data_IF_438262145959
#
_entry.id   IF_438262145959
#
_cell.length_a   1.000
_cell.length_b   1.000
_cell.length_c   1.000
_cell.angle_alpha   90.00
_cell.angle_beta   90.00
_cell.angle_gamma   90.00
#
_symmetry.space_group_name_H-M   'P 1'
#
loop_
_entity.id
_entity.type
_entity.pdbx_description
1 polymer ?
#
# COMPACT_ATOMS: atom_id res chain seq x y z
N UNK A 1 -1.36 -29.66 -27.95
CA UNK A 1 -0.98 -28.53 -28.37
C UNK A 1 -0.85 -27.02 -28.02
N UNK A 2 0.36 -26.83 -27.66
CA UNK A 2 0.19 -25.31 -26.93
C UNK A 2 1.62 -25.13 -28.16
N UNK A 3 0.74 -23.57 -28.73
CA UNK A 3 1.93 -22.71 -30.01
C UNK A 3 2.86 -22.41 -29.27
N UNK A 4 4.41 -21.99 -29.62
CA UNK A 4 5.07 -21.51 -28.82
C UNK A 4 5.76 -20.26 -29.76
N UNK A 5 5.11 -19.52 -30.67
CA UNK A 5 5.35 -18.87 -31.74
C UNK A 5 5.40 -17.70 -31.34
N UNK A 6 6.69 -16.93 -30.81
CA UNK A 6 6.67 -15.46 -30.97
C UNK A 6 7.80 -15.16 -30.65
N UNK A 7 9.19 -15.94 -30.53
CA UNK A 7 10.09 -15.35 -30.32
C UNK A 7 10.89 -16.30 -31.54
N UNK A 8 11.99 -15.70 -31.84
CA UNK A 8 13.18 -16.15 -32.75
C UNK A 8 13.78 -16.64 -31.31
N UNK A 9 13.53 -18.12 -31.56
CA UNK A 9 14.41 -19.34 -30.98
C UNK A 9 15.87 -19.65 -31.70
N UNK A 10 16.94 -18.74 -31.04
CA UNK A 10 18.38 -18.50 -31.86
C UNK A 10 19.06 -20.17 -32.41
N UNK A 11 17.69 -20.80 -31.46
CA UNK A 11 18.43 -22.38 -31.43
C UNK A 11 17.48 -23.00 -32.78
N UNK A 12 16.91 -22.62 -33.36
CA UNK A 12 15.94 -23.21 -34.53
C UNK A 12 17.28 -23.39 -35.68
N UNK A 13 17.90 -24.43 -36.44
CA UNK A 13 18.54 -24.43 -37.60
C UNK A 13 19.83 -24.35 -36.71
N UNK A 14 20.84 -25.12 -36.15
CA UNK A 14 22.18 -25.67 -36.11
C UNK A 14 22.53 -27.17 -36.67
N UNK A 15 23.34 -27.35 -37.38
CA UNK A 15 24.13 -28.38 -37.80
C UNK A 15 24.46 -29.42 -36.39
N UNK A 16 25.24 -30.47 -35.84
CA UNK A 16 25.19 -31.02 -35.15
C UNK A 16 26.66 -30.36 -34.63
N UNK A 17 27.73 -30.00 -35.76
CA UNK A 17 29.11 -29.32 -35.59
C UNK A 17 28.78 -27.92 -35.14
N UNK A 18 27.69 -26.68 -35.52
CA UNK A 18 27.97 -26.00 -35.37
C UNK A 18 27.14 -25.75 -33.88
N UNK A 19 26.39 -26.80 -33.43
CA UNK A 19 25.85 -27.00 -32.37
C UNK A 19 27.06 -27.22 -31.14
N UNK A 20 27.59 -27.98 -31.77
CA UNK A 20 29.11 -28.42 -30.88
C UNK A 20 30.03 -27.27 -30.36
N UNK A 21 30.43 -26.78 -31.52
CA UNK A 21 31.18 -25.36 -32.03
C UNK A 21 30.69 -24.29 -30.90
N UNK A 22 29.02 -24.02 -31.00
CA UNK A 22 29.13 -23.18 -30.04
C UNK A 22 28.47 -23.57 -28.69
N UNK A 23 28.39 -24.07 -28.51
CA UNK A 23 28.66 -24.70 -26.94
C UNK A 23 29.88 -25.04 -26.45
N UNK A 24 31.06 -25.23 -26.97
CA UNK A 24 32.63 -24.86 -26.97
C UNK A 24 32.98 -23.36 -26.81
N UNK A 25 32.04 -22.81 -27.81
CA UNK A 25 32.30 -21.12 -27.36
C UNK A 25 31.88 -20.61 -26.05
N UNK A 26 30.54 -20.76 -25.71
CA UNK A 26 29.76 -20.86 -24.67
C UNK A 26 30.95 -21.50 -23.35
N UNK A 27 30.81 -22.42 -23.39
CA UNK A 27 31.90 -23.21 -22.44
C UNK A 27 33.49 -22.40 -22.35
N UNK A 28 34.29 -21.84 -23.15
CA UNK A 28 35.02 -21.04 -23.44
C UNK A 28 35.25 -19.77 -22.55
N UNK A 29 34.06 -19.09 -23.10
CA UNK A 29 33.48 -18.22 -22.77
C UNK A 29 33.70 -18.08 -20.78
N UNK A 30 33.20 -18.68 -20.09
CA UNK A 30 32.69 -19.98 -19.14
C UNK A 30 34.18 -20.34 -18.18
N UNK A 31 35.07 -21.16 -19.16
CA UNK A 31 36.04 -22.14 -18.51
C UNK A 31 37.51 -21.24 -18.72
N UNK A 32 37.57 -20.33 -19.96
CA UNK A 32 39.23 -20.09 -20.33
C UNK A 32 38.97 -18.89 -20.60
N UNK A 33 39.80 -18.11 -19.39
CA UNK A 33 39.94 -16.70 -19.24
C UNK A 33 41.33 -17.29 -19.80
N UNK A 34 41.85 -16.89 -21.06
CA UNK A 34 43.30 -16.40 -21.48
C UNK A 34 43.53 -15.46 -20.89
N UNK A 35 44.64 -15.01 -20.63
CA UNK A 35 45.61 -13.93 -19.57
C UNK A 35 45.49 -12.68 -20.02
N UNK A 36 43.93 -12.60 -20.93
CA UNK A 36 43.84 -10.87 -20.93
C UNK A 36 41.99 -10.42 -20.90
N UNK A 37 41.30 -11.48 -20.36
CA UNK A 37 40.11 -11.25 -19.01
C UNK A 37 39.15 -12.38 -19.28
N UNK A 38 38.89 -13.22 -17.74
CA UNK A 38 37.81 -14.00 -17.77
C UNK A 38 36.42 -13.27 -17.85
N UNK A 39 36.41 -12.43 -17.57
CA UNK A 39 35.03 -11.43 -17.99
C UNK A 39 34.44 -10.59 -18.76
N UNK A 40 34.24 -11.33 -19.51
CA UNK A 40 33.38 -10.37 -20.91
C UNK A 40 31.80 -10.30 -20.65
N UNK A 41 31.87 -8.70 -20.45
CA UNK A 41 30.46 -8.24 -20.33
C UNK A 41 29.43 -9.27 -21.46
N UNK A 42 28.15 -9.39 -21.08
CA UNK A 42 26.63 -9.91 -21.07
C UNK A 42 26.47 -9.10 -22.31
N UNK A 43 26.00 -9.47 -23.41
CA UNK A 43 25.78 -9.02 -24.79
C UNK A 43 24.57 -9.40 -25.32
N UNK A 44 23.55 -9.23 -25.99
CA UNK A 44 22.57 -9.96 -26.82
C UNK A 44 22.67 -11.10 -27.55
N UNK A 45 24.29 -11.40 -27.52
CA UNK A 45 24.38 -12.03 -28.51
C UNK A 45 25.73 -13.98 -26.94
N UNK A 46 25.80 -12.81 -26.13
CA UNK A 46 26.58 -14.11 -25.35
C UNK A 46 26.31 -13.75 -23.77
N UNK A 47 25.92 -14.77 -22.90
CA UNK A 47 25.93 -15.12 -21.51
C UNK A 47 26.67 -14.29 -20.74
N UNK A 48 27.92 -13.73 -20.85
CA UNK A 48 28.86 -12.85 -20.25
C UNK A 48 28.71 -12.27 -18.83
N UNK A 49 29.48 -12.05 -18.40
CA UNK A 49 29.43 -11.28 -16.95
C UNK A 49 28.26 -9.97 -16.55
N UNK A 50 27.48 -9.91 -16.07
CA UNK A 50 27.16 -8.59 -15.86
C UNK A 50 27.58 -6.96 -15.48
N UNK A 51 27.96 -6.32 -16.05
CA UNK A 51 28.50 -4.70 -15.93
C UNK A 51 27.84 -4.74 -14.27
N UNK A 52 28.74 -3.59 -13.53
CA UNK A 52 27.89 -2.92 -12.29
C UNK A 52 26.84 -2.10 -12.58
N UNK A 53 26.92 -1.58 -13.99
CA UNK A 53 25.57 -0.98 -14.19
C UNK A 53 24.50 -1.83 -14.48
N UNK A 54 24.70 -2.55 -15.14
CA UNK A 54 23.76 -3.95 -15.93
C UNK A 54 22.92 -4.07 -14.37
N UNK A 55 23.74 -4.79 -13.14
CA UNK A 55 23.74 -5.13 -11.93
C UNK A 55 22.79 -4.16 -11.39
N UNK A 56 23.41 -3.03 -11.13
CA UNK A 56 22.46 -1.13 -10.65
C UNK A 56 20.91 -1.52 -11.39
N UNK A 57 21.11 -1.56 -12.51
CA UNK A 57 19.89 -1.29 -13.55
C UNK A 57 19.30 -2.14 -12.99
N UNK A 58 19.46 -3.85 -13.36
CA UNK A 58 18.70 -5.07 -12.24
C UNK A 58 18.83 -4.74 -11.11
N UNK A 59 18.85 -4.20 -10.29
CA UNK A 59 18.18 -4.11 -8.70
C UNK A 59 17.36 -3.33 -8.69
N UNK A 60 17.10 -2.22 -9.89
CA UNK A 60 15.36 -1.53 -10.08
C UNK A 60 14.48 -2.21 -10.75
N UNK A 61 14.60 -3.50 -11.58
CA UNK A 61 13.57 -3.90 -12.07
C UNK A 61 12.86 -4.51 -11.03
N UNK A 62 11.80 -5.42 -11.44
CA UNK A 62 10.95 -6.15 -11.15
C UNK A 62 10.93 -7.70 -11.93
N UNK A 63 11.25 -8.91 -11.50
CA UNK A 63 10.92 -10.11 -12.14
C UNK A 63 9.88 -10.31 -12.41
N UNK A 64 9.25 -9.98 -14.08
CA UNK A 64 7.98 -10.30 -14.51
C UNK A 64 7.80 -11.53 -14.37
N UNK A 65 6.90 -12.36 -13.86
CA UNK A 65 5.85 -13.58 -13.66
C UNK A 65 4.55 -13.51 -13.10
N UNK A 66 4.24 -14.00 -14.34
CA UNK A 66 2.34 -13.79 -13.87
C UNK A 66 1.75 -15.08 -13.34
N UNK A 67 2.72 -16.02 -13.31
CA UNK A 67 2.24 -17.48 -12.88
C UNK A 67 3.19 -17.85 -11.10
N UNK A 68 3.34 -16.72 -10.63
CA UNK A 68 3.96 -16.59 -9.90
C UNK A 68 2.81 -17.37 -8.38
N UNK A 69 1.97 -17.18 -8.37
CA UNK A 69 0.57 -17.72 -7.26
C UNK A 69 0.73 -19.26 -7.59
N UNK A 70 1.05 -19.80 -8.97
CA UNK A 70 0.77 -21.02 -9.58
C UNK A 70 2.34 -21.84 -8.89
N UNK A 71 3.41 -21.04 -8.71
CA UNK A 71 4.58 -21.91 -8.34
C UNK A 71 4.59 -21.71 -7.06
N UNK A 72 3.80 -20.28 -6.21
CA UNK A 72 3.98 -20.55 -4.74
C UNK A 72 2.40 -20.33 -4.55
N UNK A 73 1.74 -21.31 -4.20
CA UNK A 73 0.59 -20.98 -4.01
C UNK A 73 0.41 -20.35 -2.36
N UNK A 74 1.06 -20.49 -1.40
CA UNK A 74 1.01 -19.76 -0.28
C UNK A 74 2.51 -18.72 -0.65
N UNK A 75 1.57 -17.68 -0.41
CA UNK A 75 2.38 -16.17 -0.45
C UNK A 75 4.08 -16.05 0.49
N UNK A 76 3.56 -17.12 1.56
CA UNK A 76 5.19 -17.17 2.43
C UNK A 76 5.92 -17.59 1.84
N UNK A 77 5.76 -18.55 1.05
CA UNK A 77 6.81 -19.27 0.46
C UNK A 77 7.51 -18.65 -0.95
N UNK A 78 7.42 -17.57 -1.19
CA UNK A 78 8.10 -16.60 -2.24
C UNK A 78 9.32 -16.49 -1.97
N UNK A 79 10.04 -16.65 -2.63
CA UNK A 79 11.42 -16.28 -2.19
C UNK A 79 12.00 -14.87 -1.92
N UNK A 80 12.87 -14.13 -1.53
CA UNK A 80 13.33 -13.28 -1.65
C UNK A 80 13.60 -12.38 -2.77
N UNK A 81 12.85 -11.71 -3.05
CA UNK A 81 13.06 -10.79 -4.47
C UNK A 81 12.05 -9.65 -4.55
N UNK A 82 12.30 -8.87 -5.85
CA UNK A 82 11.00 -8.32 -6.48
C UNK A 82 10.54 -8.67 -7.41
N UNK A 83 8.98 -9.33 -7.93
CA UNK A 83 8.39 -9.62 -8.60
C UNK A 83 7.50 -8.96 -9.14
N UNK A 84 7.21 -8.95 -10.15
CA UNK A 84 6.01 -8.11 -11.15
C UNK A 84 5.27 -9.15 -11.38
N UNK A 85 3.82 -9.23 -10.80
CA UNK A 85 3.13 -10.95 -11.10
C UNK A 85 1.92 -10.60 -11.14
N UNK A 86 0.63 -11.10 -10.91
CA UNK A 86 -1.12 -10.67 -10.86
C UNK A 86 -0.73 -11.78 -9.46
N UNK A 87 -2.33 -11.44 -8.75
CA UNK A 87 -2.39 -11.72 -7.72
C UNK A 87 -3.01 -13.15 -8.13
N UNK A 88 -3.48 -13.61 -7.03
CA UNK A 88 -3.96 -15.30 -7.36
C UNK A 88 -4.22 -16.14 -6.43
N UNK A 89 -3.56 -15.49 -5.34
CA UNK A 89 -3.73 -16.43 -3.43
C UNK A 89 -5.68 -16.09 -2.94
N UNK A 90 -6.21 -16.03 -3.81
CA UNK A 90 -7.86 -15.80 -3.06
C UNK A 90 -7.42 -14.47 -2.19
N UNK A 91 -7.93 -15.50 -0.89
CA UNK A 91 -8.24 -14.74 0.72
C UNK A 91 -7.11 -14.17 1.11
N UNK A 92 -6.04 -15.15 0.57
CA UNK A 92 -4.06 -14.35 0.99
C UNK A 92 -3.60 -13.34 0.26
N UNK A 93 -4.52 -12.59 -0.66
CA UNK A 93 -4.14 -11.59 -1.44
C UNK A 93 -4.23 -10.39 -0.35
N UNK A 94 -3.45 -9.11 -1.05
CA UNK A 94 -4.04 -8.04 0.14
C UNK A 94 -4.91 -7.66 -0.31
N UNK A 95 -5.79 -7.20 1.15
CA UNK A 95 -6.79 -6.35 1.41
C UNK A 95 -7.59 -5.76 0.14
N UNK A 96 -8.58 -6.53 -0.62
CA UNK A 96 -9.48 -5.60 -1.75
C UNK A 96 -8.27 -5.31 -2.90
N UNK A 97 -7.39 -6.49 -3.02
CA UNK A 97 -6.98 -6.81 -4.56
C UNK A 97 -7.29 -8.19 -5.00
N UNK A 98 -8.21 -7.84 -6.14
CA UNK A 98 -9.08 -9.08 -6.88
C UNK A 98 -7.79 -10.17 -7.25
N UNK A 99 -8.25 -11.26 -7.70
CA UNK A 99 -7.26 -12.17 -8.11
C UNK A 99 -7.21 -11.61 -9.98
N UNK A 100 -5.75 -11.93 -10.48
CA UNK A 100 -5.76 -11.57 -11.77
C UNK A 100 -5.52 -10.42 -11.88
N UNK A 101 -5.46 -9.31 -10.35
CA UNK A 101 -4.99 -7.76 -10.52
C UNK A 101 -3.40 -7.98 -10.58
N UNK A 102 -2.65 -6.95 -11.22
CA UNK A 102 -1.50 -6.62 -11.32
C UNK A 102 -0.87 -6.29 -9.86
N UNK A 103 0.46 -6.91 -9.45
CA UNK A 103 0.89 -5.95 -8.45
C UNK A 103 2.19 -6.43 -7.89
N UNK A 104 2.85 -5.51 -7.61
CA UNK A 104 4.08 -5.56 -7.25
C UNK A 104 4.94 -6.03 -6.24
N UNK A 105 6.03 -6.43 -6.31
CA UNK A 105 6.27 -7.18 -4.74
C UNK A 105 7.77 -7.18 -3.92
N UNK A 106 8.02 -6.67 -3.55
CA UNK A 106 9.13 -7.11 -2.11
C UNK A 106 9.37 -8.14 -1.23
N UNK A 107 9.96 -8.65 -1.64
CA UNK A 107 9.75 -10.10 -0.39
C UNK A 107 11.64 -9.47 -0.08
N UNK A 108 11.47 -9.47 1.60
CA UNK A 108 12.91 -9.40 2.11
C UNK A 108 12.83 -10.70 3.23
N UNK A 109 13.69 -11.60 3.24
CA UNK A 109 14.22 -12.31 4.28
C UNK A 109 15.58 -12.39 5.14
N UNK A 110 15.56 -12.93 6.45
CA UNK A 110 16.92 -13.12 6.89
C UNK A 110 16.75 -14.53 7.23
N UNK A 111 15.49 -15.29 7.20
CA UNK A 111 15.71 -16.51 7.50
C UNK A 111 14.10 -16.62 6.45
N UNK A 112 14.12 -17.79 6.69
CA UNK A 112 12.62 -18.86 5.73
C UNK A 112 10.96 -18.54 6.60
N UNK A 113 11.24 -18.24 8.14
CA UNK A 113 10.34 -18.27 8.55
C UNK A 113 10.44 -16.53 9.47
N UNK A 114 11.15 -15.54 8.79
CA UNK A 114 11.43 -14.33 8.71
C UNK A 114 11.03 -13.38 7.82
N UNK A 115 9.45 -13.12 6.94
CA UNK A 115 9.55 -12.39 5.25
C UNK A 115 9.03 -11.17 6.40
N UNK A 116 8.97 -10.63 5.28
CA UNK A 116 9.09 -8.76 5.17
C UNK A 116 8.30 -8.94 3.73
N UNK A 117 7.05 -8.87 3.50
CA UNK A 117 6.58 -8.40 1.99
C UNK A 117 6.25 -7.64 1.77
N UNK A 118 6.08 -6.37 1.52
CA UNK A 118 5.62 -4.96 0.85
C UNK A 118 5.20 -5.61 -0.58
N UNK A 119 4.07 -5.16 -0.97
CA UNK A 119 3.21 -5.22 -1.81
C UNK A 119 2.31 -4.03 -2.41
N UNK A 120 2.44 -3.80 -3.75
CA UNK A 120 2.45 -2.37 -4.31
C UNK A 120 1.13 -2.55 -5.51
N UNK A 121 -0.17 -2.43 -5.29
CA UNK A 121 -1.19 -2.42 -5.80
C UNK A 121 -1.09 -1.52 -7.63
N UNK A 122 -0.63 -2.01 -8.33
CA UNK A 122 -0.07 -1.30 -9.70
C UNK A 122 -0.75 0.09 -10.12
N UNK A 123 -2.46 -0.13 -10.29
CA UNK A 123 -3.20 0.91 -10.52
C UNK A 123 -3.74 1.77 -9.09
N UNK A 124 -4.06 1.47 -8.11
CA UNK A 124 -4.57 2.11 -7.01
C UNK A 124 -3.31 2.78 -6.23
N UNK A 125 -1.90 2.32 -6.40
CA UNK A 125 -0.76 2.78 -6.29
C UNK A 125 -0.85 2.36 -4.32
N UNK A 126 -1.87 1.92 -3.97
CA UNK A 126 -1.82 1.55 -2.84
C UNK A 126 -0.59 0.69 -2.10
N UNK A 127 -0.15 0.42 -0.82
CA UNK A 127 0.99 0.14 -0.36
C UNK A 127 0.34 -1.10 0.48
N UNK A 128 0.79 -2.58 0.82
CA UNK A 128 0.23 -3.62 1.65
C UNK A 128 1.61 -3.76 2.40
N UNK A 129 1.65 -4.33 3.27
CA UNK A 129 2.42 -4.73 4.44
C UNK A 129 2.49 -6.62 5.04
N UNK A 130 2.64 -7.35 4.77
CA UNK A 130 2.69 -8.53 5.70
C UNK A 130 3.90 -9.00 6.41
N UNK A 131 3.92 -9.26 7.47
CA UNK A 131 5.46 -9.54 8.01
C UNK A 131 4.71 -11.18 8.63
N UNK A 132 5.95 -12.09 8.93
CA UNK A 132 6.05 -13.14 9.56
C UNK A 132 7.17 -13.31 10.03
N UNK A 133 7.24 -13.82 11.29
CA UNK A 133 8.11 -13.99 12.38
C UNK A 133 7.93 -15.59 13.33
N UNK A 134 8.33 -16.48 12.69
CA UNK A 134 8.95 -17.99 12.99
C UNK A 134 7.33 -18.81 12.77
N UNK A 135 6.98 -20.04 12.34
CA UNK A 135 5.81 -20.71 12.44
C UNK A 135 4.72 -20.83 12.72
N UNK A 136 4.03 -20.14 13.76
CA UNK A 136 2.97 -19.93 14.64
C UNK A 136 2.76 -18.11 14.81
N UNK A 137 1.47 -18.22 14.22
CA UNK A 137 0.98 -16.73 14.51
C UNK A 137 0.95 -16.22 16.12
N UNK A 138 2.06 -15.76 16.86
CA UNK A 138 1.79 -15.36 17.58
C UNK A 138 1.59 -13.56 17.66
N UNK A 139 0.27 -13.55 18.25
CA UNK A 139 -0.18 -11.92 18.48
C UNK A 139 1.17 -10.73 18.94
N UNK A 140 1.30 -9.99 18.01
CA UNK A 140 2.30 -9.30 17.85
C UNK A 140 3.72 -9.15 17.08
N UNK A 141 4.00 -10.47 16.87
CA UNK A 141 5.07 -10.85 16.14
C UNK A 141 4.78 -11.29 14.50
N UNK A 142 4.02 -11.59 14.30
CA UNK A 142 3.20 -12.04 12.84
C UNK A 142 2.33 -10.74 12.63
N UNK A 143 2.11 -10.60 11.16
CA UNK A 143 0.94 -10.08 10.61
C UNK A 143 -0.04 -10.81 10.73
N UNK A 144 -1.75 -10.72 11.58
CA UNK A 144 -2.67 -11.51 11.46
C UNK A 144 -3.47 -11.37 9.74
N UNK A 145 -2.69 -10.03 9.02
CA UNK A 145 -3.38 -9.86 7.78
C UNK A 145 -2.46 -8.72 6.74
N UNK A 146 -3.29 -8.68 5.88
CA UNK A 146 -2.40 -7.55 5.40
C UNK A 146 -2.83 -6.24 6.03
N UNK A 147 -1.08 -5.43 6.17
CA UNK A 147 -1.68 -3.66 6.51
C UNK A 147 -1.39 -3.21 5.35
N UNK A 148 -2.43 -2.22 5.42
CA UNK A 148 -2.40 -1.37 4.13
C UNK A 148 -1.83 -0.09 5.17
N UNK A 149 -1.31 0.66 3.85
CA UNK A 149 -0.36 2.18 4.30
C UNK A 149 -0.89 3.08 3.52
N UNK A 150 -1.45 4.24 4.86
CA UNK A 150 -2.18 5.43 4.26
C UNK A 150 -0.79 6.40 4.84
N UNK A 151 -1.19 7.44 3.28
CA UNK A 151 -0.32 8.67 2.99
C UNK A 151 -1.15 9.49 3.81
N UNK A 152 -1.15 10.35 4.04
CA UNK A 152 -2.03 11.51 4.84
C UNK A 152 -1.62 12.91 4.50
N UNK A 153 -2.16 14.15 4.15
CA UNK A 153 -1.93 14.94 3.99
C UNK A 153 -3.00 15.63 4.58
N UNK A 154 -1.87 17.43 5.54
CA UNK A 154 -2.66 18.22 6.50
C UNK A 154 -2.76 19.11 5.35
N UNK A 155 -4.75 19.03 5.64
CA UNK A 155 -5.08 20.28 4.50
C UNK A 155 -5.85 21.32 5.66
N UNK A 156 -5.71 21.16 6.76
CA UNK A 156 -6.16 22.26 7.50
C UNK A 156 -5.75 21.80 8.79
N UNK A 157 -5.70 23.05 9.95
CA UNK A 157 -4.57 23.24 11.09
C UNK A 157 -4.79 24.06 11.59
N UNK A 158 -6.31 24.02 12.71
CA UNK A 158 -6.35 25.67 13.13
C UNK A 158 -7.90 25.51 13.76
N UNK A 159 -8.81 26.03 14.26
CA UNK A 159 -10.12 26.00 14.84
C UNK A 159 -10.87 26.48 13.51
N UNK A 160 -12.09 25.47 12.89
CA UNK A 160 -12.98 25.54 12.44
C UNK A 160 -14.49 25.15 13.41
N UNK A 161 -15.21 26.34 13.62
CA UNK A 161 -16.44 26.08 14.00
C UNK A 161 -17.47 26.10 12.67
N UNK A 162 -19.19 25.93 13.56
CA UNK A 162 -20.46 26.52 13.26
C UNK A 162 -20.25 27.71 12.21
N UNK A 163 -20.88 27.55 10.70
CA UNK A 163 -20.98 28.92 10.00
C UNK A 163 -19.25 29.30 9.52
N UNK A 164 -18.15 28.49 9.80
CA UNK A 164 -17.37 29.06 9.35
C UNK A 164 -17.06 28.26 7.93
N UNK A 165 -16.01 28.71 6.93
CA UNK A 165 -15.55 28.06 6.08
C UNK A 165 -13.83 27.77 6.06
N UNK A 166 -13.04 27.17 5.52
CA UNK A 166 -11.95 27.23 5.25
C UNK A 166 -11.51 26.91 3.77
N UNK A 167 -10.30 27.94 3.19
CA UNK A 167 -9.52 27.16 2.09
C UNK A 167 -8.73 26.02 2.25
N UNK A 168 -8.54 25.24 1.19
CA UNK A 168 -7.71 24.40 1.48
C UNK A 168 -6.52 23.90 0.53
N UNK A 169 -5.04 23.96 0.59
CA UNK A 169 -4.18 24.14 0.49
C UNK A 169 -4.45 22.86 -1.17
N UNK A 170 -5.01 21.93 -0.88
CA UNK A 170 -5.16 20.58 -1.96
C UNK A 170 -6.79 21.07 -2.24
N UNK A 171 -6.88 19.72 -3.73
CA UNK A 171 -8.18 19.58 -4.05
C UNK A 171 -8.59 18.11 -3.22
N UNK A 172 -9.42 17.74 -2.07
CA UNK A 172 -10.47 16.69 -1.81
C UNK A 172 -10.61 15.84 -2.26
N UNK A 173 -10.78 16.07 -3.39
CA UNK A 173 -10.68 14.10 -4.70
C UNK A 173 -9.69 13.56 -4.58
N UNK A 174 -8.79 14.24 -4.53
CA UNK A 174 -7.10 13.34 -4.86
C UNK A 174 -6.90 12.43 -3.43
N UNK A 175 -8.27 12.93 -2.41
CA UNK A 175 -7.94 11.35 -1.27
C UNK A 175 -9.14 10.93 -0.81
N UNK A 176 -8.78 9.27 -1.05
CA UNK A 176 -9.78 8.88 -0.87
C UNK A 176 -10.77 8.79 0.14
N UNK A 177 -10.07 9.41 1.18
CA UNK A 177 -10.98 9.89 2.61
C UNK A 177 -10.70 10.93 2.98
N UNK A 178 -11.04 11.50 3.96
CA UNK A 178 -11.02 12.98 5.09
C UNK A 178 -10.42 12.06 6.59
N UNK A 179 -9.54 12.64 6.97
CA UNK A 179 -9.39 12.14 8.63
C UNK A 179 -9.67 13.94 8.89
N UNK A 180 -11.24 13.44 9.91
CA UNK A 180 -11.61 14.70 10.67
C UNK A 180 -11.37 14.61 12.25
N UNK A 181 -10.26 15.81 12.58
CA UNK A 181 -9.94 15.91 13.98
C UNK A 181 -10.88 17.02 14.91
N UNK A 182 -11.30 16.67 15.47
CA UNK A 182 -12.39 17.45 16.38
C UNK A 182 -12.49 17.36 18.00
N UNK A 183 -12.89 18.56 18.64
CA UNK A 183 -12.99 18.88 20.06
C UNK A 183 -14.69 19.20 20.80
N UNK A 184 -15.05 18.85 21.05
CA UNK A 184 -15.97 18.94 22.16
C UNK A 184 -15.99 20.07 23.13
N UNK A 185 -14.58 20.25 23.57
CA UNK A 185 -13.64 21.08 24.67
C UNK A 185 -13.17 20.22 25.73
N UNK A 186 -14.11 18.59 26.12
CA UNK A 186 -13.56 17.85 27.20
C UNK A 186 -12.42 16.58 26.20
N UNK A 187 -13.14 16.46 25.34
CA UNK A 187 -12.55 15.11 24.48
C UNK A 187 -11.82 15.67 23.17
N UNK A 188 -10.88 14.97 22.34
CA UNK A 188 -10.50 14.97 21.39
C UNK A 188 -10.63 13.75 20.45
N UNK A 189 -11.17 13.82 19.64
CA UNK A 189 -11.90 12.90 18.15
C UNK A 189 -11.31 12.83 17.15
N UNK A 190 -11.29 12.02 16.21
CA UNK A 190 -10.80 11.14 15.21
C UNK A 190 -11.99 10.86 14.42
N UNK A 191 -12.56 10.92 13.11
CA UNK A 191 -13.23 10.52 12.34
C UNK A 191 -12.98 10.04 11.33
N UNK A 192 -13.07 9.52 10.53
CA UNK A 192 -12.77 9.33 8.79
C UNK A 192 -13.98 9.09 7.80
N UNK A 193 -14.02 10.15 7.35
CA UNK A 193 -15.05 10.35 6.29
C UNK A 193 -14.96 10.11 4.78
N UNK A 194 -15.84 9.50 4.85
CA UNK A 194 -15.68 9.01 2.89
C UNK A 194 -16.15 10.32 1.96
N UNK A 195 -15.09 10.36 0.62
CA UNK A 195 -15.40 11.85 -0.12
C UNK A 195 -16.49 11.56 -0.46
N UNK A 196 -17.57 12.84 -0.27
CA UNK A 196 -18.75 12.81 -0.31
C UNK A 196 -19.25 14.08 -0.65
N UNK A 197 -19.79 15.14 -1.07
CA UNK A 197 -20.39 16.64 -0.97
C UNK A 197 -20.69 16.90 0.55
N UNK A 198 -21.57 15.88 1.45
CA UNK A 198 -22.69 16.46 2.50
C UNK A 198 -21.92 15.30 3.09
N UNK A 199 -21.07 15.84 4.75
CA UNK A 199 -20.79 14.09 5.75
C UNK A 199 -21.53 14.94 6.98
N UNK A 200 -22.36 14.19 7.42
CA UNK A 200 -22.72 14.47 8.60
C UNK A 200 -21.99 13.10 9.94
N UNK A 201 -21.00 13.69 11.15
CA UNK A 201 -20.67 13.09 12.07
C UNK A 201 -21.55 13.40 13.11
N UNK A 202 -22.21 12.08 13.65
CA UNK A 202 -22.26 12.08 14.67
C UNK A 202 -21.70 11.05 16.28
N UNK A 203 -21.68 11.25 16.90
CA UNK A 203 -21.21 10.62 18.44
C UNK A 203 -21.82 10.52 19.69
N UNK A 204 -21.75 9.40 20.22
CA UNK A 204 -21.98 9.98 21.76
C UNK A 204 -20.83 8.89 22.55
N UNK A 205 -20.79 10.25 23.25
CA UNK A 205 -19.53 9.90 24.25
C UNK A 205 -19.78 9.64 25.42
N UNK A 206 -19.74 8.63 26.43
CA UNK A 206 -19.76 8.09 27.68
C UNK A 206 -18.61 8.53 28.41
N UNK A 207 -19.25 9.21 30.00
CA UNK A 207 -18.55 10.08 30.26
C UNK A 207 -17.71 9.13 31.72
N UNK A 208 -16.65 9.44 31.75
CA UNK A 208 -15.93 7.77 33.06
C UNK A 208 -16.56 8.53 34.44
N UNK A 209 -17.54 7.52 35.19
CA UNK A 209 -17.78 8.08 36.43
C UNK A 209 -18.93 8.36 37.01
N UNK A 210 -19.60 8.94 36.52
CA UNK A 210 -20.85 9.82 36.40
C UNK A 210 -21.69 9.28 35.53
N UNK A 211 -22.98 9.08 35.40
CA UNK A 211 -23.91 9.25 34.74
C UNK A 211 -24.47 9.74 33.75
N UNK A 212 -23.39 10.01 32.54
CA UNK A 212 -23.33 11.11 31.78
C UNK A 212 -22.86 10.51 30.50
N UNK A 213 -23.56 11.26 29.61
CA UNK A 213 -23.38 11.16 27.86
C UNK A 213 -23.40 12.75 27.38
N UNK A 214 -22.30 12.35 26.48
CA UNK A 214 -22.73 14.27 25.36
C UNK A 214 -22.84 13.16 23.77
N UNK A 215 -23.23 13.67 23.06
CA UNK A 215 -23.86 13.80 21.64
C UNK A 215 -23.36 14.69 21.33
N UNK A 216 -22.37 14.46 20.38
CA UNK A 216 -21.94 15.26 19.54
C UNK A 216 -22.42 15.30 18.24
N UNK A 217 -22.62 16.38 17.57
CA UNK A 217 -23.47 16.34 15.80
C UNK A 217 -22.79 17.61 14.80
N UNK A 218 -22.14 17.22 13.84
CA UNK A 218 -21.85 18.90 13.11
C UNK A 218 -21.92 17.57 11.72
N UNK A 219 -22.19 19.32 10.78
CA UNK A 219 -22.63 18.80 9.12
C UNK A 219 -21.07 19.33 8.30
N UNK A 220 -20.49 19.00 7.58
CA UNK A 220 -19.87 19.50 6.80
C UNK A 220 -19.78 19.20 5.25
N UNK A 221 -20.12 20.45 4.38
CA UNK A 221 -20.27 20.75 3.16
C UNK A 221 -19.10 20.71 2.48
N UNK A 222 -18.54 19.90 1.75
CA UNK A 222 -17.24 19.39 1.26
C UNK A 222 -17.11 19.86 -0.16
N UNK A 223 -16.43 20.88 -0.48
CA UNK A 223 -15.63 20.88 -1.80
C UNK A 223 -14.56 20.60 -2.19
N UNK A 224 -14.14 20.74 -3.43
CA UNK A 224 -12.77 20.54 -4.22
C UNK A 224 -11.77 21.13 -3.30
N UNK A 225 -11.91 22.54 -3.10
CA UNK A 225 -10.74 23.37 -2.53
C UNK A 225 -11.47 23.98 -1.29
N UNK A 226 -12.47 23.72 -0.46
CA UNK A 226 -13.25 24.34 0.40
C UNK A 226 -13.95 23.30 1.33
N UNK A 227 -14.06 23.22 2.75
CA UNK A 227 -14.66 22.97 3.70
C UNK A 227 -15.50 23.78 4.59
N UNK A 228 -16.70 23.70 4.67
CA UNK A 228 -17.25 24.35 5.50
C UNK A 228 -18.28 23.71 6.44
N UNK A 229 -18.00 23.96 8.06
CA UNK A 229 -18.89 23.37 8.89
C UNK A 229 -20.14 23.96 8.74
N UNK A 230 -21.30 23.54 8.86
CA UNK A 230 -22.17 24.05 8.37
C UNK A 230 -22.93 24.26 9.49
N UNK A 231 -23.04 23.21 10.40
CA UNK A 231 -23.47 23.24 11.59
C UNK A 231 -22.63 22.47 12.74
N UNK A 232 -22.89 22.86 13.93
CA UNK A 232 -21.86 22.14 14.62
C UNK A 232 -23.07 22.16 16.55
N UNK A 233 -22.82 21.44 17.21
CA UNK A 233 -23.41 21.43 18.47
C UNK A 233 -23.41 19.71 19.48
N UNK A 234 -22.95 20.09 20.47
CA UNK A 234 -22.93 18.80 21.53
C UNK A 234 -24.13 19.46 22.57
N UNK A 235 -24.90 18.11 22.84
CA UNK A 235 -25.60 17.93 23.78
C UNK A 235 -25.17 17.11 25.05
N UNK A 236 -25.13 17.48 26.50
CA UNK A 236 -24.61 17.10 27.54
C UNK A 236 -25.85 16.25 28.10
N UNK A 237 -26.31 14.87 28.67
CA UNK A 237 -26.89 14.73 29.73
C UNK A 237 -26.26 14.25 30.82
N UNK A 238 -26.32 15.20 31.86
CA UNK A 238 -26.07 14.62 33.49
C UNK A 238 -26.42 14.50 34.48
N UNK A 239 -26.48 13.76 35.37
CA UNK A 239 -27.22 13.84 36.48
C UNK A 239 -29.13 14.21 36.88
N UNK A 240 -29.57 14.14 35.89
CA UNK A 240 -31.14 14.90 35.99
C UNK A 240 -31.30 16.02 35.24
N UNK A 241 -30.06 16.57 34.31
CA UNK A 241 -30.17 17.83 33.42
C UNK A 241 -29.79 17.03 32.06
N UNK A 242 -29.88 17.65 30.94
CA UNK A 242 -29.70 18.31 30.03
C UNK A 242 -29.52 19.08 29.40
N UNK A 243 -28.16 19.39 28.92
CA UNK A 243 -27.46 20.91 28.41
C UNK A 243 -28.28 21.75 27.24
N UNK A 244 -28.43 22.85 27.11
CA UNK A 244 -29.25 23.92 25.95
C UNK A 244 -27.98 23.40 24.62
N UNK A 245 -28.13 22.27 23.94
CA UNK A 245 -27.78 22.54 22.49
C UNK A 245 -27.63 23.41 21.88
N UNK A 246 -28.83 24.33 21.86
CA UNK A 246 -28.34 25.82 21.34
C UNK A 246 -27.36 26.66 21.35
N UNK A 247 -26.73 26.59 22.68
CA UNK A 247 -25.54 27.27 23.36
C UNK A 247 -24.70 26.80 23.47
N UNK A 248 -24.22 25.11 22.99
CA UNK A 248 -23.25 24.77 22.98
C UNK A 248 -21.94 25.52 21.76
N UNK A 249 -21.50 26.11 21.92
CA UNK A 249 -20.14 26.29 21.22
C UNK A 249 -19.03 25.59 20.85
N UNK A 250 -19.29 24.67 21.47
CA UNK A 250 -17.69 23.83 22.24
C UNK A 250 -17.29 23.49 20.73
N UNK A 251 -18.04 22.66 20.06
CA UNK A 251 -17.82 21.45 18.88
C UNK A 251 -17.06 22.58 18.38
N UNK A 252 -15.62 21.84 17.89
CA UNK A 252 -14.90 22.77 16.81
C UNK A 252 -14.09 21.80 16.34
N UNK A 253 -13.60 21.65 14.37
CA UNK A 253 -12.59 21.03 14.20
C UNK A 253 -11.20 22.01 14.54
N UNK A 254 -10.29 20.77 14.62
CA UNK A 254 -8.90 21.26 14.68
C UNK A 254 -7.62 20.89 13.91
N UNK A 255 -8.39 20.02 12.83
CA UNK A 255 -7.59 19.35 12.14
C UNK A 255 -8.45 18.76 10.73
N UNK A 256 -7.75 18.90 9.72
CA UNK A 256 -8.27 17.62 9.20
C UNK A 256 -6.88 17.61 7.69
N UNK A 257 -7.15 16.16 7.51
CA UNK A 257 -5.90 14.91 7.02
C UNK A 257 -6.84 15.08 5.32
N UNK A 258 -6.27 15.03 4.33
CA UNK A 258 -6.72 13.81 3.47
C UNK A 258 -6.00 12.15 3.50
N UNK A 259 -6.75 11.25 3.45
CA UNK A 259 -5.85 9.71 3.72
C UNK A 259 -5.99 9.21 1.78
N UNK A 260 -4.62 8.98 1.95
CA UNK A 260 -4.31 8.46 0.37
C UNK A 260 -4.17 6.46 0.70
#
# INVERSE_FOLDING_TARGET
MLDFQSKPNIFEEMSYEEAVKWLLRQAAIHYDGSDHDAHVLATESNAGFATPETVMQARGRWLRDYKLPQKYPNILDIPPGKYATKAGWGADNPDGIEDDSFVEMMVFADHDSRKLIVAFARYSGEIYIKMTHNGEPVEGYNSLGWRRVYTTSVLFEGELRKGQSVNLPDDTFRYQTLRIHYTDGDGDFVEEVKRQRYARITKANLWNGDAGVTFIEFELTIEARKITMSNGRALDISSGNVSNPAMSNNVKITKIEGVK
#
